data_IF_897701946839
#
_entry.id   IF_897701946839
#
_cell.length_a   1.000
_cell.length_b   1.000
_cell.length_c   1.000
_cell.angle_alpha   90.00
_cell.angle_beta   90.00
_cell.angle_gamma   90.00
#
_symmetry.space_group_name_H-M   'P 1'
#
loop_
_entity.id
_entity.type
_entity.pdbx_description
1 polymer ?
#
# COMPACT_ATOMS: atom_id res chain seq x y z
N UNK A 1 -3.83 -10.18 12.47
CA UNK A 1 -3.12 -10.78 11.36
C UNK A 1 -1.64 -9.19 11.19
N UNK A 2 -1.97 -8.17 11.47
CA UNK A 2 -0.68 -6.91 11.52
C UNK A 2 0.54 -7.29 12.02
N UNK A 3 0.52 -7.79 13.07
CA UNK A 3 1.42 -8.05 14.13
C UNK A 3 2.53 -9.36 13.92
N UNK A 4 1.65 -10.16 13.60
CA UNK A 4 2.54 -11.05 12.32
C UNK A 4 3.44 -10.71 11.62
N UNK A 5 2.62 -10.01 10.38
CA UNK A 5 3.40 -9.52 9.23
C UNK A 5 4.21 -8.48 9.34
N UNK A 6 3.99 -7.44 10.48
CA UNK A 6 5.23 -6.25 10.65
C UNK A 6 5.99 -6.67 11.58
N UNK A 7 6.07 -7.88 12.52
CA UNK A 7 7.33 -8.20 13.40
C UNK A 7 8.14 -9.22 12.42
N UNK A 8 7.70 -10.10 11.46
CA UNK A 8 8.41 -10.21 10.68
C UNK A 8 9.45 -9.50 9.92
N UNK A 9 8.45 -8.48 8.92
CA UNK A 9 9.25 -7.18 8.75
C UNK A 9 10.02 -6.50 9.43
N UNK A 10 10.13 -6.32 10.13
CA UNK A 10 11.07 -5.72 11.39
C UNK A 10 12.25 -6.76 11.25
N UNK A 11 11.91 -8.06 11.82
CA UNK A 11 13.56 -9.35 11.71
C UNK A 11 13.86 -9.23 9.99
N UNK A 12 13.54 -9.54 9.09
CA UNK A 12 14.25 -8.84 8.20
C UNK A 12 14.54 -8.08 7.54
N UNK A 13 14.30 -6.60 8.11
CA UNK A 13 14.75 -5.40 7.94
C UNK A 13 15.82 -5.31 9.33
N UNK A 14 15.99 -5.98 9.70
CA UNK A 14 17.12 -5.87 10.83
C UNK A 14 18.08 -6.94 10.42
N UNK A 15 17.71 -8.16 10.09
CA UNK A 15 19.42 -9.36 8.73
C UNK A 15 19.32 -8.62 8.27
N UNK A 16 18.67 -7.79 7.28
CA UNK A 16 19.28 -7.29 5.98
C UNK A 16 20.26 -6.02 6.20
N UNK A 17 20.22 -5.31 7.46
CA UNK A 17 20.57 -4.22 7.78
C UNK A 17 22.12 -4.91 8.25
N UNK A 18 22.29 -5.79 9.30
CA UNK A 18 23.04 -6.23 9.56
C UNK A 18 24.28 -6.86 9.14
N UNK A 19 23.62 -7.84 8.30
CA UNK A 19 24.66 -8.35 6.59
C UNK A 19 25.02 -7.63 5.78
N UNK A 20 24.18 -6.31 5.62
CA UNK A 20 24.62 -5.23 5.04
C UNK A 20 25.86 -4.54 5.36
N UNK A 21 25.58 -4.57 6.41
CA UNK A 21 26.70 -3.34 7.42
C UNK A 21 26.28 -1.97 7.18
N UNK A 22 25.03 -1.70 6.70
CA UNK A 22 24.02 -0.60 6.96
C UNK A 22 24.14 0.53 7.71
N UNK A 23 25.05 1.73 7.72
CA UNK A 23 25.23 2.66 8.67
C UNK A 23 23.86 3.50 8.81
N UNK A 24 23.37 3.46 10.42
CA UNK A 24 22.36 4.30 10.53
C UNK A 24 22.00 5.76 9.83
N UNK A 25 21.09 6.14 9.43
CA UNK A 25 21.18 7.93 8.96
C UNK A 25 20.91 8.60 10.46
N UNK A 26 21.34 9.86 9.84
CA UNK A 26 20.87 11.15 10.92
C UNK A 26 19.83 10.48 11.97
N UNK A 27 19.68 11.31 12.78
CA UNK A 27 18.80 10.97 13.60
C UNK A 27 17.69 11.66 13.14
N UNK A 28 17.28 12.72 12.39
CA UNK A 28 16.28 13.53 11.83
C UNK A 28 15.88 12.37 10.91
N UNK A 29 16.56 11.93 10.14
CA UNK A 29 16.33 11.47 9.15
C UNK A 29 15.50 9.79 9.37
N UNK A 30 16.06 9.20 10.58
CA UNK A 30 15.78 7.96 11.36
C UNK A 30 14.38 8.28 11.70
N UNK A 31 13.92 9.91 12.37
CA UNK A 31 12.88 9.68 12.72
C UNK A 31 11.56 9.75 11.50
N UNK A 32 12.09 10.70 10.61
CA UNK A 32 11.16 10.94 9.28
C UNK A 32 11.01 9.24 9.22
N UNK A 33 11.93 8.31 8.62
CA UNK A 33 11.79 7.05 8.62
C UNK A 33 10.79 6.43 9.35
N UNK A 34 10.61 6.50 10.85
CA UNK A 34 9.72 6.05 11.41
C UNK A 34 8.68 6.72 11.84
N UNK A 35 8.52 8.12 11.15
CA UNK A 35 6.82 8.12 11.11
C UNK A 35 6.57 7.80 9.83
N UNK A 36 7.58 7.42 8.50
CA UNK A 36 6.91 7.03 7.46
C UNK A 36 6.13 5.71 7.81
N UNK A 37 6.87 4.33 8.56
CA UNK A 37 6.43 3.40 8.68
C UNK A 37 5.23 3.38 9.63
N UNK A 38 5.10 4.54 10.84
CA UNK A 38 4.22 4.42 11.73
C UNK A 38 2.81 4.73 11.02
N UNK A 39 3.27 5.90 9.63
CA UNK A 39 1.74 5.91 8.44
C UNK A 39 1.69 5.03 8.22
N UNK A 40 2.00 4.24 7.37
CA UNK A 40 1.78 2.80 6.77
C UNK A 40 1.08 2.01 7.11
N UNK A 41 1.25 1.25 8.47
CA UNK A 41 1.20 0.29 9.39
C UNK A 41 -0.36 0.99 9.98
N UNK A 42 -0.52 1.97 10.18
CA UNK A 42 -2.26 2.91 10.78
C UNK A 42 -2.94 2.88 9.17
N UNK A 43 -2.38 2.88 8.10
CA UNK A 43 -3.49 2.95 6.84
C UNK A 43 -3.60 1.58 6.39
N UNK A 44 -2.88 0.66 6.76
CA UNK A 44 -3.14 -0.82 6.44
C UNK A 44 -4.02 -1.31 7.50
N UNK A 45 -4.18 -0.72 8.52
CA UNK A 45 -5.37 -1.18 9.68
C UNK A 45 -6.44 -0.73 8.92
N UNK A 46 -6.53 0.61 9.04
CA UNK A 46 -7.98 1.36 8.00
C UNK A 46 -8.34 0.13 6.67
N UNK A 47 -7.44 -0.27 5.66
CA UNK A 47 -7.42 -0.73 4.55
C UNK A 47 -7.94 -2.33 5.33
N UNK A 48 -7.44 -2.84 6.36
CA UNK A 48 -8.06 -4.45 6.32
C UNK A 48 -9.62 -4.25 6.88
N UNK A 49 -10.03 -3.17 7.28
CA UNK A 49 -11.19 -2.82 7.92
C UNK A 49 -11.86 -2.44 6.97
N UNK A 50 -11.49 -1.80 5.70
CA UNK A 50 -12.66 -1.66 4.37
C UNK A 50 -12.76 -2.78 3.61
N UNK A 51 -11.90 -3.92 3.99
CA UNK A 51 -12.26 -5.60 3.40
C UNK A 51 -13.25 -6.40 4.15
N UNK A 52 -13.14 -5.70 5.31
CA UNK A 52 -14.75 -6.05 5.82
C UNK A 52 -16.10 -5.62 5.57
N UNK A 53 -16.26 -4.38 4.94
CA UNK A 53 -17.10 -3.74 4.23
C UNK A 53 -17.79 -3.96 2.76
N UNK A 54 -16.68 -4.51 2.29
CA UNK A 54 -16.85 -4.42 0.53
C UNK A 54 -15.49 -5.27 -0.26
N UNK A 55 -14.79 -6.07 0.75
CA UNK A 55 -14.42 -7.30 0.21
C UNK A 55 -12.84 -6.36 -0.18
N UNK A 56 -12.41 -7.44 -0.72
CA UNK A 56 -10.47 -7.34 -1.16
C UNK A 56 -10.55 -6.94 -2.26
N UNK A 57 -11.32 -7.49 -2.93
CA UNK A 57 -11.30 -7.03 -4.68
C UNK A 57 -12.16 -5.81 -5.52
N UNK A 58 -12.98 -4.75 -3.95
CA UNK A 58 -12.97 -3.61 -4.64
C UNK A 58 -12.43 -2.82 -3.73
N UNK A 59 -11.82 -2.50 -2.53
CA UNK A 59 -11.23 -2.01 -1.43
C UNK A 59 -9.56 -2.26 -2.39
N UNK A 60 -8.66 -2.29 -2.30
CA UNK A 60 -7.39 -2.40 -3.13
C UNK A 60 -7.65 -1.73 -4.45
N UNK A 61 -8.12 -1.62 -5.34
CA UNK A 61 -8.18 -0.75 -6.39
C UNK A 61 -8.53 0.60 -6.43
N UNK A 62 -9.20 1.13 -4.95
CA UNK A 62 -10.04 2.10 -4.45
C UNK A 62 -8.48 2.56 -3.76
N UNK A 63 -8.10 1.92 -3.01
CA UNK A 63 -6.86 2.49 -2.48
C UNK A 63 -5.37 2.47 -3.07
N UNK A 64 -4.84 1.61 -3.95
CA UNK A 64 -4.43 2.20 -5.42
C UNK A 64 -4.55 2.81 -5.66
N UNK A 65 -5.62 3.65 -6.40
CA UNK A 65 -6.08 4.56 -6.79
C UNK A 65 -5.35 6.04 -5.88
N UNK A 66 -5.91 5.76 -4.88
CA UNK A 66 -5.87 6.91 -4.25
C UNK A 66 -4.28 6.84 -3.89
N UNK A 67 -3.23 5.91 -3.54
CA UNK A 67 -1.81 6.30 -3.24
C UNK A 67 -1.34 6.51 -4.41
N UNK A 68 -1.84 5.78 -5.40
CA UNK A 68 -0.92 6.66 -6.95
C UNK A 68 -1.15 8.36 -7.03
N UNK A 69 -2.41 8.40 -6.97
CA UNK A 69 -2.69 10.02 -7.27
C UNK A 69 -2.08 10.55 -6.21
N UNK A 70 -1.53 10.38 -4.61
CA UNK A 70 -0.84 11.41 -3.77
C UNK A 70 0.70 11.02 -3.71
N UNK A 71 1.22 10.16 -4.31
CA UNK A 71 2.90 9.84 -4.23
C UNK A 71 2.88 10.54 -5.26
N UNK A 72 2.32 10.28 -7.08
CA UNK A 72 2.46 10.83 -8.12
C UNK A 72 3.05 12.30 -8.36
N UNK A 73 1.35 12.73 -8.10
CA UNK A 73 1.41 14.09 -7.33
C UNK A 73 2.84 14.79 -6.92
N UNK A 74 2.80 14.33 -5.28
CA UNK A 74 4.48 14.62 -4.65
C UNK A 74 5.70 14.50 -5.49
N UNK A 75 5.76 13.33 -5.52
CA UNK A 75 6.92 13.15 -6.82
C UNK A 75 7.19 13.60 -7.90
N UNK A 76 6.09 14.78 -8.92
CA UNK A 76 5.87 15.03 -10.13
C UNK A 76 6.54 17.10 -9.54
N UNK A 77 5.16 17.03 -8.66
CA UNK A 77 5.22 19.04 -8.05
C UNK A 77 6.61 19.12 -7.04
N UNK A 78 6.90 17.94 -6.30
CA UNK A 78 7.62 18.33 -4.84
C UNK A 78 9.08 17.78 -5.37
N UNK A 79 9.32 16.79 -6.28
CA UNK A 79 10.77 15.83 -6.11
C UNK A 79 11.21 16.56 -7.65
N UNK A 80 10.50 17.18 -8.49
CA UNK A 80 10.67 17.40 -10.22
C UNK A 80 10.66 15.74 -10.75
N UNK A 81 9.99 14.73 -10.68
CA UNK A 81 9.76 13.23 -11.56
C UNK A 81 8.82 14.09 -12.46
N UNK A 82 9.15 13.04 -13.94
CA UNK A 82 8.56 13.58 -15.22
C UNK A 82 8.99 14.82 -15.64
N UNK A 83 10.35 15.66 -15.72
CA UNK A 83 10.93 16.59 -15.78
C UNK A 83 10.14 17.09 -17.23
N UNK A 84 10.08 16.98 -18.16
CA UNK A 84 9.18 17.20 -19.46
C UNK A 84 7.97 17.64 -19.43
N UNK A 85 7.17 18.47 -20.23
CA UNK A 85 5.68 18.73 -20.67
C UNK A 85 5.12 17.24 -20.94
N UNK A 86 5.80 16.71 -21.67
CA UNK A 86 5.08 15.33 -22.52
C UNK A 86 5.29 14.21 -21.91
N UNK A 87 6.24 14.06 -20.71
CA UNK A 87 5.96 13.07 -19.37
C UNK A 87 4.86 13.37 -18.72
N UNK A 88 4.48 14.40 -18.68
CA UNK A 88 3.66 14.79 -17.26
C UNK A 88 2.14 14.50 -18.14
N UNK A 89 1.76 14.73 -19.19
CA UNK A 89 0.67 14.59 -19.91
C UNK A 89 0.75 13.36 -20.42
N UNK A 90 1.56 11.85 -20.63
CA UNK A 90 1.68 10.59 -20.48
C UNK A 90 1.20 10.09 -18.96
N UNK A 91 2.00 10.43 -17.87
CA UNK A 91 1.97 10.51 -16.60
C UNK A 91 0.74 10.58 -15.66
N UNK A 92 -0.06 11.85 -16.33
CA UNK A 92 -1.16 12.21 -16.07
C UNK A 92 -2.79 11.14 -16.22
N UNK A 93 -1.97 11.34 -17.96
CA UNK A 93 -3.36 10.46 -18.56
C UNK A 93 -3.35 8.99 -17.87
N UNK A 94 -1.81 8.61 -17.86
CA UNK A 94 -1.74 7.03 -17.08
C UNK A 94 -2.59 7.05 -15.65
N UNK A 95 -2.59 7.98 -14.77
CA UNK A 95 -3.02 8.46 -13.58
C UNK A 95 -4.74 8.50 -13.38
N UNK A 96 -5.14 8.90 -15.05
CA UNK A 96 -6.66 8.93 -15.29
C UNK A 96 -7.33 7.40 -15.47
N UNK A 97 -6.36 6.77 -16.43
CA UNK A 97 -6.75 5.53 -16.98
C UNK A 97 -6.75 4.60 -15.33
N UNK A 98 -6.15 4.64 -14.39
CA UNK A 98 -6.02 4.02 -13.35
C UNK A 98 -7.20 4.26 -12.58
N UNK A 99 -7.32 5.56 -12.52
CA UNK A 99 -8.68 6.14 -11.63
C UNK A 99 -10.07 5.21 -12.26
N UNK A 100 -9.81 5.44 -13.72
CA UNK A 100 -10.76 5.05 -14.34
C UNK A 100 -11.16 3.13 -14.62
N UNK A 101 -9.77 2.40 -14.20
CA UNK A 101 -9.76 0.90 -14.16
C UNK A 101 -9.94 0.55 -12.65
N UNK A 102 -9.70 1.56 -11.41
CA UNK A 102 -10.12 1.01 -10.27
C UNK A 102 -11.33 1.46 -10.03
N UNK A 103 -12.04 2.29 -10.39
CA UNK A 103 -13.56 2.60 -10.79
C UNK A 103 -14.01 1.32 -11.49
N UNK A 104 -14.10 1.24 -12.10
CA UNK A 104 -14.72 -0.11 -13.12
C UNK A 104 -14.68 -1.82 -12.12
N UNK A 105 -13.51 -1.85 -11.24
CA UNK A 105 -13.60 -2.84 -10.50
C UNK A 105 -14.60 -3.31 -9.45
N UNK A 106 -14.92 -1.65 -9.21
CA UNK A 106 -15.91 -1.33 -8.21
C UNK A 106 -17.48 -1.63 -8.57
N UNK A 107 -18.07 -1.20 -9.57
CA UNK A 107 -18.84 -1.53 -10.50
C UNK A 107 -19.60 -2.74 -9.93
N UNK A 108 -20.85 -2.79 -9.88
CA UNK A 108 -22.11 -3.63 -9.54
C UNK A 108 -22.84 -3.50 -10.44
N UNK A 109 -23.60 -4.67 -10.84
CA UNK A 109 -24.86 -4.77 -11.47
C UNK A 109 -26.19 -4.74 -10.75
N UNK A 110 -26.18 -4.93 -9.58
CA UNK A 110 -26.99 -4.53 -8.77
C UNK A 110 -26.48 -4.04 -7.59
N UNK A 111 -26.72 -2.41 -7.75
CA UNK A 111 -26.77 -1.64 -6.40
C UNK A 111 -27.94 -2.06 -5.14
N UNK A 112 -27.65 -2.05 -4.10
CA UNK A 112 -28.75 -1.77 -2.98
C UNK A 112 -28.06 -0.56 -2.10
N UNK A 113 -29.04 0.00 -1.65
CA UNK A 113 -28.59 1.06 -1.00
C UNK A 113 -27.65 0.49 0.41
N UNK A 114 -28.09 -0.26 1.20
CA UNK A 114 -26.78 -0.84 1.72
C UNK A 114 -25.09 -1.18 1.37
N UNK A 115 -25.38 -1.65 0.26
CA UNK A 115 -23.96 -1.77 -0.57
C UNK A 115 -23.54 0.02 -0.98
N UNK A 116 -24.71 0.58 -1.03
CA UNK A 116 -23.74 1.89 -1.45
C UNK A 116 -23.53 2.32 0.25
N UNK A 117 -24.04 2.40 1.02
CA UNK A 117 -23.66 3.10 2.11
C UNK A 117 -22.19 2.42 2.74
N UNK A 118 -22.32 1.26 2.22
CA UNK A 118 -21.41 0.03 2.89
C UNK A 118 -19.52 0.53 2.16
N UNK A 119 -20.09 1.21 0.43
CA UNK A 119 -19.09 1.71 -0.35
C UNK A 119 -18.23 3.00 0.04
N UNK A 120 -19.46 3.83 0.32
CA UNK A 120 -19.11 5.58 0.89
C UNK A 120 -18.46 5.40 2.14
N UNK A 121 -18.55 4.32 3.27
CA UNK A 121 -18.00 4.06 4.18
C UNK A 121 -16.45 3.62 3.76
N UNK A 122 -16.27 2.67 3.33
CA UNK A 122 -15.31 2.43 2.86
C UNK A 122 -14.37 3.09 2.24
N UNK A 123 -14.54 4.10 1.22
CA UNK A 123 -13.88 4.96 0.27
C UNK A 123 -13.48 5.78 1.15
N UNK A 124 -14.36 6.22 2.65
CA UNK A 124 -14.02 7.73 3.77
C UNK A 124 -12.64 7.16 4.68
N UNK A 125 -12.88 6.09 4.93
CA UNK A 125 -11.63 5.22 5.76
C UNK A 125 -10.66 5.32 4.72
N UNK A 126 -10.67 4.33 3.58
CA UNK A 126 -9.39 4.51 2.93
C UNK A 126 -8.75 6.25 2.47
N UNK A 127 -9.82 6.66 2.19
CA UNK A 127 -9.40 8.68 2.11
C UNK A 127 -8.20 8.94 3.45
N UNK A 128 -8.95 8.18 4.80
CA UNK A 128 -7.90 9.27 5.50
C UNK A 128 -6.95 8.13 6.21
N UNK A 129 -7.24 6.62 5.95
CA UNK A 129 -5.90 5.76 5.75
C UNK A 129 -4.72 6.59 4.16
N UNK A 130 -5.45 6.92 3.71
CA UNK A 130 -4.49 7.73 2.22
C UNK A 130 -3.06 8.44 2.95
N UNK A 131 -3.42 9.42 3.85
CA UNK A 131 -2.21 10.19 4.61
C UNK A 131 -1.25 9.32 4.89
N UNK A 132 -1.13 8.54 5.45
CA UNK A 132 -0.88 7.15 6.36
C UNK A 132 0.14 6.57 5.09
N UNK A 133 -0.10 6.29 4.05
CA UNK A 133 0.46 5.59 2.82
C UNK A 133 1.17 7.14 2.03
N UNK A 134 0.39 8.27 2.18
CA UNK A 134 1.45 9.05 1.51
C UNK A 134 2.70 9.83 2.01
N UNK A 135 2.28 9.29 3.99
CA UNK A 135 3.35 9.56 4.72
C UNK A 135 4.55 8.88 4.40
N UNK A 136 4.01 7.31 4.49
CA UNK A 136 5.34 6.61 4.08
C UNK A 136 6.08 6.76 2.68
N UNK A 137 5.41 7.10 1.61
CA UNK A 137 6.26 7.36 0.50
C UNK A 137 6.89 8.73 0.02
N UNK A 138 6.11 9.55 1.03
CA UNK A 138 7.02 11.25 0.49
C UNK A 138 8.00 11.12 1.56
N UNK A 139 7.66 10.87 2.99
CA UNK A 139 8.51 10.87 3.88
C UNK A 139 9.98 10.82 3.71
N UNK A 140 10.53 9.36 3.30
CA UNK A 140 12.08 8.76 3.27
C UNK A 140 12.60 10.06 2.21
N UNK A 141 12.01 10.32 0.97
CA UNK A 141 12.39 11.28 -0.37
C UNK A 141 12.75 12.36 0.25
N UNK A 142 11.40 13.54 1.26
CA UNK A 142 11.74 14.64 1.59
C UNK A 142 12.77 14.89 2.44
N UNK A 143 13.25 14.10 3.15
CA UNK A 143 14.25 13.53 4.25
C UNK A 143 15.71 13.37 3.66
N UNK A 144 15.54 13.70 2.18
CA UNK A 144 16.59 12.36 1.05
C UNK A 144 17.44 11.13 1.55
N UNK A 145 16.84 10.27 2.29
CA UNK A 145 17.15 8.97 2.77
C UNK A 145 17.14 7.94 2.08
N UNK A 146 18.63 7.26 1.81
CA UNK A 146 18.83 6.24 1.04
C UNK A 146 17.80 4.94 1.43
N UNK A 147 17.20 4.28 0.07
CA UNK A 147 15.79 3.61 0.60
C UNK A 147 16.45 2.04 1.77
N UNK A 148 17.49 2.03 1.18
CA UNK A 148 18.60 0.96 1.93
C UNK A 148 18.41 1.27 3.51
N UNK A 149 18.86 2.32 3.88
CA UNK A 149 18.98 3.27 5.08
C UNK A 149 17.47 3.37 6.07
N UNK A 150 16.28 3.66 5.26
CA UNK A 150 15.07 3.78 5.44
C UNK A 150 14.48 2.89 6.09
N UNK A 151 14.93 1.66 5.01
CA UNK A 151 13.92 0.44 5.14
C UNK A 151 14.15 -0.42 7.01
N UNK A 152 15.21 -0.54 8.13
CA UNK A 152 14.93 -0.90 9.18
C UNK A 152 13.86 0.54 10.19
N UNK A 153 14.42 1.54 10.05
CA UNK A 153 13.67 2.35 11.05
C UNK A 153 12.02 2.84 10.24
N UNK A 154 11.87 2.56 9.20
CA UNK A 154 10.18 2.30 8.75
C UNK A 154 9.82 0.95 9.43
N UNK A 155 10.45 -0.07 9.32
CA UNK A 155 10.20 -1.42 9.81
C UNK A 155 10.06 -1.52 11.36
N UNK A 156 11.04 -0.44 11.69
CA UNK A 156 10.55 -0.07 13.55
C UNK A 156 9.01 0.94 13.93
N UNK A 157 8.73 1.65 12.94
CA UNK A 157 7.63 2.41 13.09
C UNK A 157 6.10 1.63 12.69
N UNK A 158 6.46 0.31 11.48
CA UNK A 158 5.36 -0.76 11.18
C UNK A 158 5.07 -1.55 12.79
N UNK A 159 6.14 -1.96 13.34
CA UNK A 159 6.05 -2.77 14.40
C UNK A 159 5.74 -2.21 15.43
N UNK A 160 6.05 -1.06 15.64
CA UNK A 160 5.51 0.25 16.91
C UNK A 160 4.21 0.05 16.98
N UNK A 161 3.29 0.17 15.56
CA UNK A 161 1.96 0.38 15.31
C UNK A 161 1.28 -0.84 15.84
N UNK A 162 1.54 -1.73 15.11
CA UNK A 162 1.41 -3.28 15.49
C UNK A 162 1.30 -3.80 17.21
N UNK A 163 1.70 -3.66 17.79
CA UNK A 163 2.39 -3.77 19.04
C UNK A 163 0.61 -3.20 19.59
N UNK A 164 1.15 -1.51 19.53
CA UNK A 164 0.02 -0.54 20.38
C UNK A 164 -1.39 -0.80 19.43
N UNK A 165 -1.46 -1.21 18.58
CA UNK A 165 -3.03 -2.01 18.14
C UNK A 165 -3.46 -3.25 18.90
N UNK A 166 -2.45 -4.39 18.81
CA UNK A 166 -2.61 -5.45 19.63
C UNK A 166 -3.11 -5.31 21.15
N UNK A 167 -2.35 -4.30 21.82
CA UNK A 167 -2.38 -3.81 23.20
C UNK A 167 -4.21 -3.12 22.98
N UNK A 168 -4.08 -2.80 22.01
CA UNK A 168 -5.64 -1.64 22.24
C UNK A 168 -6.39 -2.62 21.80
N UNK A 169 -6.70 -3.75 21.33
CA UNK A 169 -7.39 -4.83 20.81
C UNK A 169 -7.50 -5.53 22.69
N UNK A 170 -6.59 -6.04 22.97
CA UNK A 170 -6.49 -6.66 24.11
C UNK A 170 -7.11 -5.92 25.07
N UNK A 171 -7.06 -4.25 25.24
CA UNK A 171 -7.59 -3.87 26.16
C UNK A 171 -9.17 -3.72 26.25
N UNK A 172 -9.41 -3.04 24.88
CA UNK A 172 -10.76 -3.15 23.99
C UNK A 172 -11.76 -4.78 24.49
N UNK A 173 -10.99 -6.10 24.36
CA UNK A 173 -11.74 -7.31 24.67
C UNK A 173 -10.80 -7.98 25.43
N UNK A 174 -11.05 -8.16 26.44
CA UNK A 174 -10.20 -8.62 27.27
C UNK A 174 -10.77 -10.35 27.37
N UNK A 175 -11.30 -10.72 26.94
CA UNK A 175 -11.92 -11.65 27.04
C UNK A 175 -11.30 -12.44 25.84
N UNK A 176 -10.76 -11.83 24.90
CA UNK A 176 -10.19 -12.58 23.33
C UNK A 176 -9.07 -13.16 23.71
N UNK A 177 -8.42 -13.91 23.29
CA UNK A 177 -6.58 -14.28 23.26
C UNK A 177 -5.89 -13.26 22.49
N UNK A 178 -4.85 -13.08 23.33
CA UNK A 178 -3.88 -11.79 22.61
C UNK A 178 -3.51 -11.85 21.09
N UNK A 179 -3.14 -11.04 20.38
CA UNK A 179 -3.37 -11.01 18.90
C UNK A 179 -1.50 -11.68 18.81
N UNK A 180 -0.96 -12.25 19.75
CA UNK A 180 0.38 -12.75 19.84
C UNK A 180 0.12 -14.36 19.95
N UNK A 181 -0.87 -14.81 20.73
CA UNK A 181 -1.38 -16.38 20.68
C UNK A 181 -2.65 -16.82 20.10
N UNK A 182 -3.04 -15.59 19.26
CA UNK A 182 -3.84 -16.41 17.43
C UNK A 182 -2.59 -17.33 16.70
N UNK A 183 -3.57 -18.34 16.17
CA UNK A 183 -2.21 -19.16 14.95
C UNK A 183 -2.49 -18.00 13.64
N UNK A 184 -3.37 -17.28 13.25
CA UNK A 184 -3.23 -16.38 12.59
C UNK A 184 -1.97 -15.38 12.49
N UNK A 185 -1.68 -14.76 13.59
CA UNK A 185 -0.22 -14.07 13.77
C UNK A 185 0.54 -14.56 13.53
N UNK A 186 0.69 -16.35 13.56
CA UNK A 186 1.70 -16.91 12.92
C UNK A 186 1.65 -17.68 11.46
N UNK A 187 0.50 -17.75 11.03
CA UNK A 187 0.35 -17.52 9.77
C UNK A 187 0.81 -16.45 8.86
N UNK A 188 0.85 -15.48 8.94
CA UNK A 188 0.67 -14.28 8.53
C UNK A 188 2.76 -14.00 8.83
N UNK A 189 3.67 -14.65 9.01
CA UNK A 189 4.84 -14.67 9.00
C UNK A 189 5.43 -14.84 7.54
N UNK A 190 4.67 -15.86 6.87
CA UNK A 190 4.64 -15.61 5.31
C UNK A 190 4.33 -14.50 4.73
N UNK A 191 3.44 -13.76 5.02
CA UNK A 191 2.92 -12.40 4.10
C UNK A 191 4.16 -11.57 4.86
N UNK A 192 4.67 -11.41 5.75
CA UNK A 192 5.57 -10.43 6.28
C UNK A 192 6.94 -10.47 5.14
N UNK A 193 7.22 -11.77 5.15
CA UNK A 193 8.31 -11.88 4.30
C UNK A 193 8.26 -11.33 2.81
N UNK A 194 7.45 -11.42 2.49
CA UNK A 194 7.06 -11.44 1.05
C UNK A 194 6.88 -9.62 1.23
N UNK A 195 6.04 -9.54 2.03
CA UNK A 195 6.25 -7.92 2.20
C UNK A 195 7.43 -7.43 2.26
N UNK A 196 8.04 -7.80 3.31
CA UNK A 196 9.42 -6.91 3.68
C UNK A 196 9.95 -7.09 2.37
N UNK A 197 10.36 -7.91 1.58
CA UNK A 197 10.99 -7.85 0.20
C UNK A 197 10.11 -6.91 -0.66
N UNK A 198 8.99 -6.69 -0.93
CA UNK A 198 8.48 -5.88 -1.99
C UNK A 198 8.70 -4.57 -1.25
N UNK A 199 8.87 -4.15 0.06
CA UNK A 199 9.01 -3.30 0.55
C UNK A 199 10.65 -2.59 0.53
N UNK A 200 11.34 -3.22 0.79
CA UNK A 200 12.58 -3.39 0.62
C UNK A 200 12.94 -2.78 -1.08
N UNK A 201 12.56 -3.61 -1.77
CA UNK A 201 12.66 -3.41 -3.57
C UNK A 201 12.27 -2.13 -4.17
N UNK A 202 10.48 -1.68 -3.23
CA UNK A 202 10.00 -0.15 -3.99
C UNK A 202 11.14 0.87 -3.52
N UNK A 203 11.33 0.80 -2.03
CA UNK A 203 12.05 1.96 -1.68
C UNK A 203 13.86 1.92 -2.61
N UNK A 204 14.24 0.80 -2.82
CA UNK A 204 15.10 1.71 -3.92
C UNK A 204 14.70 1.59 -4.86
N UNK A 205 13.36 1.15 -5.68
CA UNK A 205 13.49 1.76 -6.73
C UNK A 205 12.69 2.95 -7.19
N UNK A 206 12.64 3.56 -5.90
CA UNK A 206 11.70 4.92 -5.53
C UNK A 206 12.60 6.11 -5.71
N UNK A 207 13.97 5.69 -6.05
CA UNK A 207 15.00 6.53 -5.42
C UNK A 207 15.23 7.69 -6.80
N UNK A 208 15.63 8.49 -6.50
CA UNK A 208 15.73 9.52 -7.84
C UNK A 208 16.43 9.22 -8.43
N UNK A 209 17.67 8.21 -8.52
CA UNK A 209 18.88 7.67 -9.74
C UNK A 209 18.36 6.36 -9.90
N UNK A 210 17.11 5.89 -9.38
CA UNK A 210 16.60 4.79 -9.99
C UNK A 210 15.46 5.10 -10.97
N UNK A 211 14.34 4.64 -10.09
CA UNK A 211 12.99 5.23 -10.93
C UNK A 211 12.24 6.47 -11.05
N UNK A 212 12.35 7.22 -10.26
CA UNK A 212 11.96 8.39 -9.03
C UNK A 212 10.68 8.02 -8.74
N UNK A 213 9.60 8.43 -7.64
CA UNK A 213 9.12 7.95 -6.99
C UNK A 213 7.86 7.32 -7.26
N UNK A 214 7.15 8.76 -8.44
CA UNK A 214 5.68 8.01 -9.18
C UNK A 214 5.82 6.97 -9.88
N UNK A 215 6.94 7.05 -10.79
CA UNK A 215 7.14 6.00 -11.35
C UNK A 215 7.52 4.55 -10.84
N UNK A 216 7.89 4.00 -9.63
CA UNK A 216 8.35 3.33 -9.10
C UNK A 216 7.45 2.62 -7.79
N UNK A 217 6.75 4.32 -7.62
CA UNK A 217 5.58 3.72 -6.72
C UNK A 217 3.96 3.20 -7.91
N UNK A 218 3.76 3.74 -8.98
CA UNK A 218 3.38 3.20 -10.10
C UNK A 218 3.40 1.39 -10.40
N UNK A 219 4.53 1.28 -10.40
CA UNK A 219 5.15 -0.08 -10.56
C UNK A 219 5.09 -1.00 -9.64
N UNK A 220 5.17 -0.30 -8.39
CA UNK A 220 4.90 -1.48 -7.28
C UNK A 220 3.46 -1.72 -7.39
N UNK A 221 2.57 -1.16 -7.57
CA UNK A 221 1.11 -0.91 -7.20
C UNK A 221 0.21 -1.78 -8.36
N UNK A 222 1.19 -2.80 -9.35
CA UNK A 222 0.79 -3.73 -10.15
C UNK A 222 0.32 -5.15 -9.72
N UNK A 223 0.97 -5.35 -7.97
CA UNK A 223 0.24 -5.89 -7.04
C UNK A 223 -1.12 -6.01 -6.94
N UNK A 224 -2.25 -5.11 -7.32
CA UNK A 224 -3.53 -5.15 -6.89
C UNK A 224 -3.95 -5.61 -8.12
N UNK A 225 -3.56 -6.34 -8.91
CA UNK A 225 -4.40 -7.17 -10.24
C UNK A 225 -4.38 -8.71 -9.21
N UNK A 226 -2.99 -8.93 -8.83
CA UNK A 226 -2.85 -9.62 -8.26
C UNK A 226 -4.19 -10.20 -6.69
N UNK A 227 -4.33 -9.12 -6.02
CA UNK A 227 -4.98 -8.71 -4.70
C UNK A 227 -6.69 -9.23 -5.20
N UNK A 228 -6.66 -8.24 -6.19
CA UNK A 228 -8.33 -8.32 -6.87
C UNK A 228 -8.53 -9.54 -7.44
N UNK A 229 -7.65 -10.45 -8.35
CA UNK A 229 -8.17 -11.55 -8.43
C UNK A 229 -7.84 -12.78 -7.32
N UNK A 230 -6.72 -12.72 -6.48
CA UNK A 230 -7.29 -13.77 -5.28
C UNK A 230 -8.61 -13.74 -4.83
N UNK A 231 -8.78 -12.23 -4.17
CA UNK A 231 -10.04 -11.71 -3.76
C UNK A 231 -11.56 -12.60 -4.34
N UNK A 232 -11.34 -12.65 -5.51
CA UNK A 232 -12.55 -13.20 -6.37
C UNK A 232 -12.49 -14.47 -6.33
N UNK A 233 -11.26 -15.14 -6.72
CA UNK A 233 -11.18 -16.94 -6.44
C UNK A 233 -10.82 -17.43 -5.17
N UNK A 234 -9.78 -16.88 -4.28
CA UNK A 234 -9.32 -18.15 -3.46
C UNK A 234 -10.52 -17.40 -1.67
N UNK A 235 -10.85 -16.02 -1.98
CA UNK A 235 -11.81 -15.41 -1.25
C UNK A 235 -12.84 -15.59 -1.78
N UNK A 236 -13.78 -16.19 -2.43
CA UNK A 236 -14.82 -16.74 -3.30
C UNK A 236 -15.64 -15.10 -3.15
N UNK A 237 -15.04 -14.10 -3.14
CA UNK A 237 -16.28 -12.73 -3.58
C UNK A 237 -17.02 -12.77 -4.56
N UNK A 238 -18.17 -12.83 -4.64
CA UNK A 238 -19.39 -12.97 -5.63
C UNK A 238 -19.24 -11.95 -6.43
N UNK A 239 -19.19 -12.24 -7.86
CA UNK A 239 -19.39 -11.24 -8.95
C UNK A 239 -20.47 -12.20 -10.14
N UNK A 240 -21.44 -10.96 -10.86
CA UNK A 240 -21.88 -11.53 -11.63
C UNK A 240 -20.66 -12.01 -13.25
N UNK A 241 -21.47 -12.46 -14.14
CA UNK A 241 -20.53 -12.46 -15.46
C UNK A 241 -20.03 -10.88 -16.05
N UNK A 242 -21.00 -10.00 -15.87
CA UNK A 242 -20.70 -8.62 -15.93
C UNK A 242 -19.69 -7.82 -15.10
N UNK A 243 -19.95 -8.14 -13.87
CA UNK A 243 -19.22 -7.72 -13.09
C UNK A 243 -17.72 -8.38 -13.04
N UNK A 244 -17.81 -9.59 -13.47
CA UNK A 244 -16.54 -10.38 -14.07
C UNK A 244 -15.96 -9.31 -14.62
N UNK A 245 -16.24 -9.07 -16.22
CA UNK A 245 -16.05 -8.90 -17.72
C UNK A 245 -15.10 -7.06 -17.07
N UNK A 246 -16.25 -6.33 -16.50
CA UNK A 246 -16.18 -5.35 -16.00
C UNK A 246 -15.10 -5.14 -15.36
N UNK A 247 -14.44 -5.83 -14.41
CA UNK A 247 -13.53 -5.65 -13.30
C UNK A 247 -12.46 -6.32 -14.40
N UNK A 248 -11.86 -7.32 -15.37
CA UNK A 248 -11.11 -7.85 -15.87
C UNK A 248 -10.67 -6.68 -16.95
N UNK A 249 -11.56 -5.62 -17.34
CA UNK A 249 -10.98 -4.78 -18.47
C UNK A 249 -10.56 -3.72 -17.53
N UNK A 250 -11.25 -3.12 -16.23
CA UNK A 250 -10.43 -2.46 -15.25
C UNK A 250 -9.46 -2.79 -14.78
N UNK A 251 -9.04 -3.95 -14.41
CA UNK A 251 -7.73 -4.50 -14.33
C UNK A 251 -6.55 -4.36 -15.58
N UNK A 252 -7.10 -4.61 -16.92
CA UNK A 252 -5.94 -4.39 -18.07
C UNK A 252 -5.59 -3.04 -18.28
N UNK A 253 -6.69 -2.43 -18.29
CA UNK A 253 -6.39 -0.44 -18.37
C UNK A 253 -5.05 -0.40 -17.44
N UNK A 254 -5.58 -0.78 -15.94
CA UNK A 254 -4.51 -0.17 -14.85
C UNK A 254 -3.20 -1.08 -15.22
N UNK A 255 -2.75 -2.49 -15.80
CA UNK A 255 -1.78 -2.65 -15.84
C UNK A 255 -0.96 -1.73 -17.12
N UNK A 256 -2.01 -1.79 -18.41
CA UNK A 256 -1.40 -0.85 -19.48
C UNK A 256 -1.39 0.42 -19.15
N UNK A 257 -2.17 1.14 -18.58
CA UNK A 257 -1.41 2.63 -17.73
C UNK A 257 -0.37 2.45 -16.92
N UNK A 258 -0.25 1.67 -15.94
CA UNK A 258 1.24 1.12 -15.30
C UNK A 258 2.34 1.39 -16.12
N UNK A 259 2.39 0.47 -17.52
CA UNK A 259 3.44 -0.11 -18.61
C UNK A 259 3.70 1.84 -19.02
N UNK A 260 2.18 2.84 -19.30
CA UNK A 260 2.80 4.04 -19.82
C UNK A 260 3.53 4.52 -18.80
N UNK A 261 3.61 4.60 -17.97
CA UNK A 261 4.71 5.79 -16.78
C UNK A 261 5.92 5.03 -16.92
N UNK A 262 6.48 3.89 -17.25
CA UNK A 262 7.59 3.40 -17.10
C UNK A 262 8.68 3.88 -18.81
N UNK A 263 7.81 4.47 -19.83
CA UNK A 263 8.11 5.02 -20.60
C UNK A 263 8.86 6.59 -20.94
N UNK A 264 8.13 7.48 -19.33
CA UNK A 264 8.26 8.51 -19.13
C UNK A 264 9.50 8.32 -17.90
#
# INVERSE_FOLDING_TARGET
QIIGTKFCTFIFALVYNLFQGIAFPSVAAFIWAIISGIGWASAQILTFHSFTLVGSSRAMPITTAFQLLGTSLWGVFALGDWPSTSDKLVGFLALGLIILGAWMTTWSEHKTDENSAKLRKAVIILLVGEIGYWAYSAAPQAAKIDGSKAFLPQAIGMCLVAICYAVYLKVKEPSQRSALAQGVSYKQIISGFFFAFAALTYLISAQPNMNGLATGFILSQTSVVLATLTGIWFLHEKKTKKEMVVTLIGLAIIIGAATMTVIV
#
